data_IF_138160440395
#
_entry.id   IF_138160440395
#
_cell.length_a   1.000
_cell.length_b   1.000
_cell.length_c   1.000
_cell.angle_alpha   90.00
_cell.angle_beta   90.00
_cell.angle_gamma   90.00
#
_symmetry.space_group_name_H-M   'P 1'
#
loop_
_entity.id
_entity.type
_entity.pdbx_description
1 polymer ?
#
# COMPACT_ATOMS: atom_id res chain seq x y z
N UNK A 1 19.77 -22.32 -5.15
CA UNK A 1 18.71 -22.67 -3.57
C UNK A 1 17.67 -23.24 -4.69
N UNK A 2 17.34 -24.70 -4.96
CA UNK A 2 15.89 -25.23 -5.23
C UNK A 2 14.84 -24.69 -5.22
N UNK A 3 14.06 -23.64 -6.27
CA UNK A 3 12.78 -22.87 -5.89
C UNK A 3 11.75 -24.50 -5.99
N UNK A 4 11.60 -24.70 -4.47
CA UNK A 4 10.53 -25.80 -3.92
C UNK A 4 9.15 -24.84 -3.54
N UNK A 5 8.05 -24.89 -4.63
CA UNK A 5 6.67 -24.45 -4.40
C UNK A 5 5.82 -25.30 -3.70
N UNK A 6 5.24 -25.33 -2.66
CA UNK A 6 4.92 -26.17 -1.62
C UNK A 6 3.43 -25.56 -1.66
N UNK A 7 2.00 -26.51 -1.71
CA UNK A 7 0.71 -26.41 -1.83
C UNK A 7 0.25 -26.81 -0.48
N UNK A 8 -0.82 -25.83 0.63
CA UNK A 8 -0.60 -26.01 2.04
C UNK A 8 -2.34 -26.20 1.91
N UNK A 9 -2.61 -28.21 2.23
CA UNK A 9 -3.95 -28.52 2.11
C UNK A 9 -4.55 -28.91 3.37
N UNK A 10 -4.65 -27.78 4.29
CA UNK A 10 -5.06 -27.94 5.57
C UNK A 10 -4.06 -28.13 6.22
N UNK A 11 -3.82 -29.37 6.88
CA UNK A 11 -2.61 -29.86 7.75
C UNK A 11 -1.66 -30.40 6.78
N UNK A 12 -1.52 -30.37 6.00
CA UNK A 12 -0.46 -30.63 4.78
C UNK A 12 0.43 -29.80 4.33
N UNK A 13 1.57 -30.07 4.17
CA UNK A 13 2.47 -29.55 2.77
C UNK A 13 2.52 -30.35 1.85
N UNK A 14 1.89 -30.23 0.87
CA UNK A 14 2.64 -31.12 -0.48
C UNK A 14 3.36 -30.25 -1.25
N UNK A 15 4.59 -30.83 -1.55
CA UNK A 15 5.34 -30.47 -3.30
C UNK A 15 4.47 -30.75 -4.51
N UNK A 16 4.45 -29.60 -4.69
CA UNK A 16 3.70 -29.42 -6.18
C UNK A 16 4.40 -29.99 -7.54
N UNK A 17 4.42 -31.15 -7.80
CA UNK A 17 5.57 -31.51 -8.90
C UNK A 17 5.74 -30.36 -9.93
N UNK A 18 7.00 -29.95 -10.64
CA UNK A 18 7.79 -28.82 -11.28
C UNK A 18 7.17 -29.32 -12.44
N UNK A 19 6.32 -30.19 -13.04
CA UNK A 19 5.87 -30.06 -14.35
C UNK A 19 4.14 -29.76 -14.09
N UNK A 20 3.56 -29.61 -13.45
CA UNK A 20 2.71 -29.06 -13.10
C UNK A 20 2.44 -27.62 -12.97
N UNK A 21 3.45 -26.95 -12.41
CA UNK A 21 3.83 -25.45 -11.97
C UNK A 21 4.81 -24.92 -13.82
N UNK A 22 3.71 -24.18 -14.30
CA UNK A 22 4.29 -23.22 -15.37
C UNK A 22 4.23 -21.95 -14.71
N UNK A 23 5.38 -21.73 -13.84
CA UNK A 23 5.52 -20.69 -13.27
C UNK A 23 5.23 -19.34 -14.22
N UNK A 24 5.62 -19.26 -14.83
CA UNK A 24 5.08 -18.10 -16.33
C UNK A 24 3.96 -17.88 -16.14
N UNK A 25 2.75 -18.91 -16.46
CA UNK A 25 1.30 -18.85 -16.61
C UNK A 25 0.84 -18.18 -15.22
N UNK A 26 1.36 -18.90 -14.21
CA UNK A 26 0.83 -18.48 -12.61
C UNK A 26 1.23 -17.07 -12.55
N UNK A 27 2.37 -16.46 -12.58
CA UNK A 27 3.05 -15.32 -12.69
C UNK A 27 2.18 -14.32 -13.80
N UNK A 28 1.76 -15.05 -14.39
CA UNK A 28 1.11 -14.18 -15.47
C UNK A 28 -0.71 -13.71 -15.12
N UNK A 29 -1.17 -14.76 -14.90
CA UNK A 29 -2.24 -14.58 -14.18
C UNK A 29 -2.42 -13.61 -13.02
N UNK A 30 -1.35 -13.94 -12.02
CA UNK A 30 -1.85 -12.97 -11.23
C UNK A 30 -1.06 -12.07 -11.44
N UNK A 31 -0.36 -11.35 -12.41
CA UNK A 31 0.04 -9.78 -12.64
C UNK A 31 -1.28 -9.64 -13.94
N UNK A 32 -2.20 -10.55 -14.22
CA UNK A 32 -3.30 -10.01 -14.91
C UNK A 32 -4.35 -9.93 -13.58
N UNK A 33 -4.60 -10.63 -12.85
CA UNK A 33 -5.34 -10.40 -11.68
C UNK A 33 -5.10 -9.00 -10.78
N UNK A 34 -3.70 -8.61 -10.89
CA UNK A 34 -3.31 -7.60 -9.80
C UNK A 34 -3.13 -6.41 -10.59
N UNK A 35 -3.27 -6.30 -12.21
CA UNK A 35 -3.72 -5.30 -12.75
C UNK A 35 -5.24 -5.03 -13.59
N UNK A 36 -5.74 -6.24 -12.90
CA UNK A 36 -7.09 -5.46 -13.07
C UNK A 36 -7.77 -5.42 -12.17
N UNK A 37 -7.27 -5.85 -10.77
CA UNK A 37 -7.54 -5.32 -9.22
C UNK A 37 -7.29 -3.61 -9.35
N UNK A 38 -5.91 -3.12 -10.06
CA UNK A 38 -4.89 -2.28 -9.78
C UNK A 38 -5.11 -1.55 -11.54
N UNK A 39 -6.08 -1.88 -11.74
CA UNK A 39 -6.58 -0.97 -13.21
C UNK A 39 -6.84 0.04 -13.19
N UNK A 40 -7.14 0.74 -12.20
CA UNK A 40 -7.93 1.93 -11.41
C UNK A 40 -6.64 3.19 -10.92
N UNK A 41 -5.41 2.55 -10.54
CA UNK A 41 -4.32 3.12 -10.24
C UNK A 41 -3.89 3.91 -11.34
N UNK A 42 -4.03 5.21 -11.74
CA UNK A 42 -3.21 6.39 -12.50
C UNK A 42 -1.41 6.84 -11.88
N UNK A 43 -1.50 7.50 -12.74
CA UNK A 43 0.01 7.33 -11.88
C UNK A 43 0.15 8.74 -10.85
N UNK A 44 -1.05 9.69 -10.74
CA UNK A 44 -1.26 10.60 -9.72
C UNK A 44 -1.63 9.38 -7.96
N UNK A 45 -2.47 8.27 -8.41
CA UNK A 45 -2.89 7.33 -7.45
C UNK A 45 -1.30 7.03 -6.41
N UNK A 46 0.02 6.63 -7.77
CA UNK A 46 1.18 6.10 -6.66
C UNK A 46 1.53 7.62 -6.10
N UNK A 47 1.74 8.64 -6.73
CA UNK A 47 2.09 9.73 -6.50
C UNK A 47 1.83 10.19 -5.23
N UNK A 48 0.35 10.34 -4.92
CA UNK A 48 -0.36 10.50 -3.52
C UNK A 48 0.07 9.52 -2.75
N UNK A 49 -0.08 8.45 -3.16
CA UNK A 49 0.26 7.05 -2.29
C UNK A 49 1.96 7.45 -1.38
N UNK A 50 2.51 7.31 -2.52
CA UNK A 50 4.00 7.49 -2.28
C UNK A 50 4.23 8.38 -1.12
N UNK A 51 3.76 9.80 -1.45
CA UNK A 51 4.05 10.94 -0.14
C UNK A 51 3.38 10.78 0.51
N UNK A 52 2.20 10.06 0.53
CA UNK A 52 1.54 9.75 2.34
C UNK A 52 2.38 8.56 3.27
N UNK A 53 3.20 7.49 2.39
CA UNK A 53 4.01 6.84 2.90
C UNK A 53 5.30 7.84 3.50
N UNK A 54 5.90 8.57 2.66
CA UNK A 54 7.20 9.49 2.78
C UNK A 54 7.05 10.38 3.59
N UNK A 55 5.61 11.00 3.66
CA UNK A 55 5.49 12.51 4.76
C UNK A 55 5.00 12.07 5.81
N UNK A 56 4.38 11.19 6.14
CA UNK A 56 3.45 10.54 7.48
C UNK A 56 4.79 10.75 8.38
N UNK A 57 5.68 10.05 8.24
CA UNK A 57 6.76 9.72 9.58
C UNK A 57 7.60 10.93 9.67
N UNK A 58 7.96 12.09 8.67
CA UNK A 58 8.47 13.24 8.67
C UNK A 58 7.53 14.14 9.23
N UNK A 59 6.39 14.12 9.12
CA UNK A 59 5.46 15.31 9.78
C UNK A 59 4.90 14.75 11.56
N UNK A 60 4.31 13.61 11.39
CA UNK A 60 4.28 12.96 12.36
C UNK A 60 2.83 13.32 12.69
N UNK A 61 1.76 13.70 12.61
CA UNK A 61 0.62 14.25 12.29
C UNK A 61 -0.60 13.87 10.84
N UNK A 62 -1.87 13.97 10.91
CA UNK A 62 -1.71 13.36 10.23
C UNK A 62 -2.20 14.54 8.45
N UNK A 63 -2.26 13.74 7.41
CA UNK A 63 -1.80 14.62 6.21
C UNK A 63 -2.81 15.40 5.57
N UNK A 64 -3.41 16.86 5.50
CA UNK A 64 -4.52 17.10 5.09
C UNK A 64 -4.28 16.54 3.30
N UNK A 65 -5.51 16.64 2.84
CA UNK A 65 -5.78 17.18 0.63
C UNK A 65 -5.13 18.09 0.57
N UNK A 66 -5.13 19.26 1.44
CA UNK A 66 -4.49 20.72 0.54
C UNK A 66 -3.03 20.56 0.93
N UNK A 67 -2.23 19.82 2.04
CA UNK A 67 -0.93 19.84 1.79
C UNK A 67 -0.40 18.78 0.61
N UNK A 68 -1.27 18.01 0.55
CA UNK A 68 -0.93 16.74 -0.66
C UNK A 68 -0.78 17.52 -1.80
N UNK A 69 -2.16 18.43 -2.22
CA UNK A 69 -2.26 19.01 -3.31
C UNK A 69 -1.13 19.90 -3.42
N UNK A 70 -1.15 20.68 -2.45
CA UNK A 70 0.02 21.79 -2.51
C UNK A 70 1.80 21.05 -2.78
N UNK A 71 1.79 20.46 -2.32
CA UNK A 71 3.08 19.55 -2.36
C UNK A 71 3.51 18.52 -3.82
N UNK A 72 1.81 18.08 -4.25
CA UNK A 72 2.17 17.42 -5.60
C UNK A 72 1.71 18.08 -6.86
N UNK A 73 1.27 19.82 -6.23
CA UNK A 73 0.75 20.30 -7.86
C UNK A 73 0.00 19.81 -8.40
N UNK A 74 -1.24 19.32 -7.27
CA UNK A 74 -2.43 19.32 -7.61
C UNK A 74 -3.17 20.34 -7.64
N UNK A 75 -5.09 19.59 -7.96
CA UNK A 75 -5.78 20.18 -7.30
C UNK A 75 -6.13 19.70 -5.52
N UNK A 76 -6.95 20.16 -5.34
CA UNK A 76 -7.54 19.49 -3.88
C UNK A 76 -8.49 18.53 -4.06
N UNK A 77 -9.29 18.91 -5.29
CA UNK A 77 -10.34 18.00 -6.02
C UNK A 77 -9.90 16.65 -6.13
N UNK A 78 -9.17 16.75 -7.44
CA UNK A 78 -8.42 15.91 -7.76
C UNK A 78 -7.52 14.89 -6.78
N UNK A 79 -6.93 15.46 -5.33
CA UNK A 79 -6.01 14.83 -4.17
C UNK A 79 -7.41 13.94 -3.69
N UNK A 80 -8.63 14.61 -3.41
CA UNK A 80 -9.85 13.88 -2.52
C UNK A 80 -10.69 13.12 -3.61
N UNK A 81 -10.47 13.25 -4.52
CA UNK A 81 -11.17 11.82 -5.78
C UNK A 81 -9.66 10.89 -5.48
N UNK A 82 -8.76 11.26 -5.65
CA UNK A 82 -7.25 9.83 -5.55
C UNK A 82 -7.49 9.54 -4.18
N UNK A 83 -7.64 10.00 -3.01
CA UNK A 83 -7.66 9.53 -1.70
C UNK A 83 -9.01 8.83 -1.32
N UNK A 84 -10.08 9.18 -1.90
CA UNK A 84 -10.95 8.05 -1.93
C UNK A 84 -11.38 6.98 -3.08
N UNK A 85 -10.36 7.16 -3.85
CA UNK A 85 -10.26 5.67 -4.98
C UNK A 85 -9.34 4.97 -4.42
N UNK A 86 -8.35 5.52 -3.82
CA UNK A 86 -7.51 4.53 -2.37
C UNK A 86 -8.04 3.84 -1.31
N UNK A 87 -8.74 4.85 -0.27
CA UNK A 87 -9.07 4.78 0.67
C UNK A 87 -10.61 3.36 0.14
N UNK A 88 -10.88 3.37 -0.85
CA UNK A 88 -12.28 2.19 -1.29
C UNK A 88 -11.99 1.12 -1.91
N UNK A 89 -10.80 1.22 -2.53
CA UNK A 89 -9.99 -0.25 -2.83
C UNK A 89 -8.73 -0.84 -1.76
N UNK A 90 -8.96 0.24 -0.30
CA UNK A 90 -8.66 -0.59 0.81
C UNK A 90 -7.07 -1.06 0.69
N UNK A 91 -6.62 0.06 -0.74
CA UNK A 91 -4.86 0.46 -1.25
C UNK A 91 -4.42 0.90 -0.39
N UNK A 92 -4.30 0.40 1.09
CA UNK A 92 -2.61 1.17 1.72
C UNK A 92 -2.95 2.08 2.44
N UNK A 93 -4.17 3.28 2.63
CA UNK A 93 -3.98 4.14 3.15
C UNK A 93 -5.87 4.38 3.69
N UNK A 94 -5.63 5.02 4.63
CA UNK A 94 -6.82 5.65 5.87
C UNK A 94 -7.17 6.48 6.20
N UNK A 95 -8.34 7.56 6.11
CA UNK A 95 -8.57 8.35 6.58
C UNK A 95 -9.26 8.66 8.25
N UNK A 96 -8.94 9.80 8.41
CA UNK A 96 -10.02 10.10 9.77
C UNK A 96 -11.43 11.11 9.20
N UNK A 97 -12.03 11.43 10.32
CA UNK A 97 -13.14 11.91 10.15
C UNK A 97 -12.74 13.13 9.47
N UNK A 98 -11.68 13.90 9.42
CA UNK A 98 -11.56 15.23 9.04
C UNK A 98 -11.24 14.80 7.24
N UNK A 99 -10.97 13.83 7.20
CA UNK A 99 -10.60 13.30 5.55
C UNK A 99 -9.09 13.25 5.10
N UNK A 100 -8.30 13.55 6.70
CA UNK A 100 -6.82 13.41 6.67
C UNK A 100 -6.44 11.66 6.80
N UNK A 101 -5.24 12.22 5.93
CA UNK A 101 -4.50 10.64 6.16
C UNK A 101 -3.65 10.39 7.44
N UNK A 102 -4.22 9.07 8.43
CA UNK A 102 -2.99 9.38 9.48
C UNK A 102 -2.60 7.36 9.31
N UNK A 103 -3.02 6.92 8.31
CA UNK A 103 -2.02 5.74 7.48
C UNK A 103 -2.00 5.37 6.72
N UNK A 104 -0.81 5.28 6.26
CA UNK A 104 -1.02 4.66 4.97
C UNK A 104 0.16 3.55 4.85
N UNK A 105 0.24 2.08 4.50
CA UNK A 105 0.66 1.28 4.54
C UNK A 105 2.61 1.19 4.08
N UNK A 106 3.39 1.50 5.51
CA UNK A 106 3.56 0.30 6.44
C UNK A 106 3.05 0.95 7.42
N UNK A 107 3.05 2.85 7.38
CA UNK A 107 3.28 3.38 8.72
C UNK A 107 1.80 4.27 9.01
N UNK A 108 2.00 4.62 10.17
CA UNK A 108 0.53 5.08 10.42
C UNK A 108 1.24 6.46 12.12
N UNK A 109 0.40 7.15 12.42
CA UNK A 109 0.37 8.54 13.47
C UNK A 109 -0.44 7.83 14.71
N UNK A 110 -1.11 6.94 14.13
CA UNK A 110 -1.67 6.53 15.66
C UNK A 110 -1.26 5.75 16.35
N UNK A 111 -1.39 5.81 17.28
CA UNK A 111 -0.52 4.91 18.18
C UNK A 111 -0.95 3.15 18.39
N UNK A 112 0.30 2.63 17.89
CA UNK A 112 0.37 0.94 17.64
C UNK A 112 1.24 0.18 18.87
N UNK A 113 1.04 -0.54 19.18
CA UNK A 113 1.73 -2.00 19.83
C UNK A 113 3.63 -1.84 19.09
N UNK A 114 3.61 -1.61 17.79
CA UNK A 114 4.28 -1.82 17.20
C UNK A 114 4.80 -0.62 16.55
N UNK A 115 6.56 -0.54 16.89
CA UNK A 115 7.40 0.86 16.86
C UNK A 115 8.30 0.60 15.50
N UNK A 116 8.34 1.46 15.03
CA UNK A 116 9.42 1.56 13.50
C UNK A 116 10.35 2.41 13.59
N UNK A 117 11.77 2.27 13.38
CA UNK A 117 12.72 3.19 13.42
C UNK A 117 12.89 3.46 12.10
N UNK A 118 12.96 4.62 11.21
CA UNK A 118 14.29 5.12 9.94
C UNK A 118 15.38 4.69 10.07
N UNK A 119 15.83 4.32 8.89
CA UNK A 119 17.24 4.54 8.77
C UNK A 119 17.67 5.67 8.68
N UNK A 120 16.77 6.84 8.98
CA UNK A 120 16.81 8.40 8.76
C UNK A 120 16.59 8.90 10.80
N UNK A 121 16.14 7.98 11.25
CA UNK A 121 16.03 8.64 12.75
C UNK A 121 14.77 8.80 12.95
N UNK A 122 13.90 8.90 11.99
CA UNK A 122 12.34 9.27 12.49
C UNK A 122 11.75 7.79 13.24
N UNK A 123 10.59 7.63 14.27
CA UNK A 123 10.42 6.79 14.76
C UNK A 123 8.51 6.97 15.10
N UNK A 124 8.04 6.45 14.52
CA UNK A 124 6.87 6.03 14.22
C UNK A 124 6.22 4.74 14.61
N UNK A 125 4.64 4.67 14.07
CA UNK A 125 4.14 3.52 14.64
C UNK A 125 4.24 2.83 13.28
N UNK A 126 3.56 1.68 13.39
CA UNK A 126 3.04 0.34 12.24
C UNK A 126 1.96 0.03 11.98
N UNK A 127 1.21 -0.38 11.64
CA UNK A 127 -0.39 -0.61 11.07
C UNK A 127 -0.32 -1.95 9.95
#
# INVERSE_FOLDING_TARGET
MKNRIMLGLWKYMLNVPTFLLDPKKQLMREKMRFGAAMGFMTEDHRRVHHFAVKELPHVKQPLSPDLIAQKLDLSRDEVVSVLTDLEKHMTFLFRNKQGEVTWAYPVTVDKTPHHLTFSSGEQVYAA
#
